data_IF_878183528947
#
_entry.id   IF_878183528947
#
_cell.length_a   1.000
_cell.length_b   1.000
_cell.length_c   1.000
_cell.angle_alpha   90.00
_cell.angle_beta   90.00
_cell.angle_gamma   90.00
#
_symmetry.space_group_name_H-M   'P 1'
#
loop_
_entity.id
_entity.type
_entity.pdbx_description
1 polymer ?
#
# COMPACT_ATOMS: atom_id res chain seq x y z
N UNK A 1 -59.94 -36.61 -45.17
CA UNK A 1 -58.98 -35.76 -45.82
C UNK A 1 -58.70 -34.52 -44.82
N UNK A 2 -57.91 -34.07 -44.26
CA UNK A 2 -57.56 -33.69 -43.00
C UNK A 2 -55.89 -32.30 -43.91
N UNK A 3 -56.25 -31.21 -44.29
CA UNK A 3 -55.43 -30.35 -44.87
C UNK A 3 -54.53 -29.69 -44.08
N UNK A 4 -53.66 -29.52 -43.47
CA UNK A 4 -52.64 -28.93 -42.94
C UNK A 4 -52.12 -27.91 -43.34
N UNK A 5 -52.20 -27.00 -42.94
CA UNK A 5 -52.04 -25.58 -43.01
C UNK A 5 -50.02 -25.49 -42.71
N UNK A 6 -49.37 -25.14 -43.17
CA UNK A 6 -48.26 -24.94 -42.65
C UNK A 6 -48.06 -22.88 -42.45
N UNK A 7 -48.05 -22.66 -41.47
CA UNK A 7 -47.80 -21.42 -41.17
C UNK A 7 -45.94 -21.45 -41.31
N UNK A 8 -45.51 -20.30 -41.91
CA UNK A 8 -44.17 -20.20 -42.31
C UNK A 8 -44.25 -18.93 -41.21
N UNK A 9 -43.56 -19.30 -40.05
CA UNK A 9 -42.89 -17.86 -39.07
C UNK A 9 -41.36 -17.27 -39.64
N UNK A 10 -41.64 -16.41 -39.92
CA UNK A 10 -40.62 -15.36 -40.47
C UNK A 10 -40.32 -14.76 -39.34
N UNK A 11 -38.60 -15.17 -38.74
CA UNK A 11 -37.41 -14.35 -38.30
C UNK A 11 -37.01 -13.66 -38.58
N UNK A 12 -37.37 -12.02 -38.18
CA UNK A 12 -36.54 -11.06 -38.69
C UNK A 12 -35.59 -11.05 -37.60
N UNK A 13 -34.09 -11.68 -38.49
CA UNK A 13 -32.85 -10.88 -37.70
C UNK A 13 -32.66 -9.72 -37.57
N UNK A 14 -32.70 -9.05 -36.79
CA UNK A 14 -32.28 -7.73 -35.89
C UNK A 14 -30.96 -8.18 -35.79
N UNK A 15 -29.92 -8.31 -36.93
CA UNK A 15 -28.62 -7.90 -36.45
C UNK A 15 -28.13 -6.69 -35.71
N UNK A 16 -28.33 -6.82 -34.22
CA UNK A 16 -27.25 -5.92 -33.11
C UNK A 16 -25.98 -6.69 -33.22
N UNK A 17 -25.30 -6.05 -34.31
CA UNK A 17 -23.94 -6.25 -33.77
C UNK A 17 -23.24 -5.50 -32.29
N UNK A 18 -23.73 -6.32 -31.10
CA UNK A 18 -23.09 -6.20 -29.69
C UNK A 18 -21.98 -7.15 -29.46
N UNK A 19 -20.50 -6.14 -30.19
CA UNK A 19 -19.33 -6.79 -29.74
C UNK A 19 -18.94 -5.91 -28.77
N UNK A 20 -19.57 -6.27 -27.38
CA UNK A 20 -19.72 -6.22 -25.75
C UNK A 20 -18.75 -7.63 -25.45
N UNK A 21 -17.35 -7.27 -26.42
CA UNK A 21 -16.62 -8.30 -25.50
C UNK A 21 -16.51 -7.62 -23.97
N UNK A 22 -15.84 -8.26 -23.19
CA UNK A 22 -15.93 -8.20 -21.84
C UNK A 22 -15.20 -6.82 -21.07
N UNK A 23 -15.35 -5.81 -21.56
CA UNK A 23 -15.18 -4.47 -21.01
C UNK A 23 -16.43 -3.93 -20.25
N UNK A 24 -16.42 -4.72 -19.15
CA UNK A 24 -17.01 -4.01 -18.30
C UNK A 24 -16.96 -2.60 -18.12
N UNK A 25 -17.70 -1.66 -17.85
CA UNK A 25 -17.10 -0.03 -17.62
C UNK A 25 -16.49 -0.10 -16.37
N UNK A 26 -15.57 0.33 -16.77
CA UNK A 26 -14.16 0.45 -15.46
C UNK A 26 -14.46 1.69 -14.88
N UNK A 27 -15.19 2.07 -13.79
CA UNK A 27 -15.33 2.85 -13.24
C UNK A 27 -13.89 3.52 -12.35
N UNK A 28 -12.95 4.19 -13.00
CA UNK A 28 -11.69 4.73 -12.65
C UNK A 28 -11.63 5.92 -13.15
N UNK A 29 -10.78 6.71 -12.15
CA UNK A 29 -10.08 7.89 -13.06
C UNK A 29 -8.68 8.13 -12.54
N UNK A 30 -8.33 9.76 -13.14
CA UNK A 30 -6.82 9.84 -13.16
C UNK A 30 -6.17 9.42 -11.56
N UNK A 31 -7.04 9.86 -10.38
CA UNK A 31 -6.64 9.24 -9.16
C UNK A 31 -6.74 7.69 -8.74
N UNK A 32 -7.10 7.16 -9.34
CA UNK A 32 -7.12 5.63 -8.74
C UNK A 32 -6.49 5.34 -9.36
N UNK A 33 -5.95 5.94 -11.16
CA UNK A 33 -4.57 5.59 -11.40
C UNK A 33 -2.96 5.88 -10.43
N UNK A 34 -3.09 7.29 -10.59
CA UNK A 34 -2.39 7.72 -9.67
C UNK A 34 -1.55 6.84 -7.69
N UNK A 35 -2.95 6.99 -7.62
CA UNK A 35 -3.01 5.77 -6.19
C UNK A 35 -2.36 4.45 -6.02
N UNK A 36 -2.40 3.50 -7.38
CA UNK A 36 -2.27 2.31 -7.94
C UNK A 36 -0.65 2.52 -8.18
N UNK A 37 -0.33 3.61 -8.57
CA UNK A 37 1.24 3.18 -8.92
C UNK A 37 1.98 3.92 -8.00
N UNK A 38 1.68 5.06 -7.10
CA UNK A 38 2.42 5.12 -5.99
C UNK A 38 2.41 3.83 -4.73
N UNK A 39 0.49 3.81 -4.53
CA UNK A 39 0.83 2.58 -3.32
C UNK A 39 1.45 1.51 -4.02
N UNK A 40 1.78 0.93 -4.69
CA UNK A 40 2.42 -0.24 -5.14
C UNK A 40 3.89 -0.37 -4.58
N UNK A 41 4.85 0.37 -5.09
CA UNK A 41 6.61 0.58 -4.52
C UNK A 41 6.22 1.24 -2.85
N UNK A 42 5.57 1.84 -2.65
CA UNK A 42 5.23 1.78 -1.44
C UNK A 42 5.16 0.81 -0.50
N UNK A 43 3.97 -0.56 -0.27
CA UNK A 43 3.69 -1.48 -0.19
C UNK A 43 4.94 -2.28 -0.57
N UNK A 44 5.81 -2.61 -1.99
CA UNK A 44 7.10 -3.28 -1.80
C UNK A 44 8.21 -2.94 -0.75
N UNK A 45 8.47 -1.75 -0.42
CA UNK A 45 9.39 -1.32 0.48
C UNK A 45 8.82 -1.83 2.04
N UNK A 46 7.39 -1.73 2.14
CA UNK A 46 7.37 -2.44 4.00
C UNK A 46 6.97 -3.23 3.74
N UNK A 47 7.03 -4.27 2.60
CA UNK A 47 6.86 -5.71 2.75
C UNK A 47 8.62 -6.39 3.11
N UNK A 48 9.43 -5.66 2.13
CA UNK A 48 11.06 -5.84 2.55
C UNK A 48 11.65 -5.61 3.37
N UNK A 49 10.94 -4.66 4.20
CA UNK A 49 11.46 -3.96 5.56
C UNK A 49 10.92 -5.22 6.52
N UNK A 50 9.54 -5.57 6.34
CA UNK A 50 8.98 -6.53 7.47
C UNK A 50 9.60 -8.10 7.44
N UNK A 51 10.17 -8.68 6.00
CA UNK A 51 11.00 -9.65 5.67
C UNK A 51 12.17 -9.86 6.44
N UNK A 52 12.66 -8.41 6.21
CA UNK A 52 14.18 -8.10 7.30
C UNK A 52 13.81 -8.44 9.03
N UNK A 53 12.80 -8.00 9.22
CA UNK A 53 12.14 -7.98 10.52
C UNK A 53 11.87 -9.23 11.18
N UNK A 54 11.42 -9.97 10.29
CA UNK A 54 11.11 -11.76 10.36
C UNK A 54 12.36 -12.90 10.98
N UNK A 55 13.57 -12.15 10.61
CA UNK A 55 14.57 -12.55 10.83
C UNK A 55 15.78 -11.89 11.92
N UNK A 56 15.54 -10.60 12.28
CA UNK A 56 16.27 -9.13 12.64
C UNK A 56 15.77 -8.80 14.02
N UNK A 57 14.37 -8.79 13.50
CA UNK A 57 13.96 -8.20 15.13
C UNK A 57 14.33 -8.85 16.30
N UNK A 58 15.08 -8.05 17.73
CA UNK A 58 14.83 -8.47 18.40
C UNK A 58 14.00 -8.96 19.93
N UNK A 59 12.87 -8.04 19.81
CA UNK A 59 11.47 -8.37 20.47
C UNK A 59 10.50 -9.22 19.52
N UNK A 60 10.21 -10.18 19.90
CA UNK A 60 8.95 -10.85 19.54
C UNK A 60 7.78 -10.60 19.24
N UNK A 61 7.38 -9.54 19.95
CA UNK A 61 6.04 -8.28 19.61
C UNK A 61 6.20 -7.53 18.64
N UNK A 62 7.91 -7.44 17.94
CA UNK A 62 8.05 -6.57 16.62
C UNK A 62 8.40 -7.83 15.41
N UNK A 63 8.42 -8.69 15.62
CA UNK A 63 8.76 -9.98 14.59
C UNK A 63 7.03 -10.59 14.09
N UNK A 64 5.82 -10.12 15.47
CA UNK A 64 5.17 -10.60 14.93
C UNK A 64 4.17 -9.61 14.09
N UNK A 65 3.94 -8.31 14.75
CA UNK A 65 3.56 -7.07 14.18
C UNK A 65 4.12 -7.00 12.45
N UNK A 66 5.30 -7.28 12.34
CA UNK A 66 6.10 -7.46 10.88
C UNK A 66 5.41 -8.59 9.81
N UNK A 67 5.39 -9.98 10.47
CA UNK A 67 4.27 -11.24 9.85
C UNK A 67 2.79 -11.13 9.63
N UNK A 68 2.89 -9.91 10.39
CA UNK A 68 1.11 -9.01 9.92
C UNK A 68 1.37 -8.72 8.83
N UNK A 69 2.19 -7.21 9.49
CA UNK A 69 2.81 -6.48 7.75
C UNK A 69 2.34 -7.30 6.62
N UNK A 70 3.52 -7.97 6.56
CA UNK A 70 3.76 -9.22 5.66
C UNK A 70 2.88 -9.33 4.87
N UNK A 71 1.82 -9.88 5.40
CA UNK A 71 0.67 -10.89 5.23
C UNK A 71 -0.87 -10.08 4.39
N UNK A 72 -0.91 -9.08 5.14
CA UNK A 72 -1.76 -7.90 4.80
C UNK A 72 -1.36 -7.19 3.78
N UNK A 73 -0.23 -6.39 3.48
CA UNK A 73 0.06 -5.96 2.24
C UNK A 73 0.33 -7.01 1.06
N UNK A 74 1.35 -8.07 1.42
CA UNK A 74 1.32 -9.05 0.31
C UNK A 74 0.13 -9.55 -0.67
N UNK A 75 -1.31 -9.38 0.47
CA UNK A 75 -1.92 -9.51 -0.34
C UNK A 75 -3.06 -8.48 -1.22
N UNK A 76 -2.63 -7.03 -0.66
CA UNK A 76 -3.15 -5.35 -1.13
C UNK A 76 -1.76 -5.34 -2.24
N UNK A 77 -0.81 -6.08 -2.21
CA UNK A 77 0.07 -5.50 -3.36
C UNK A 77 -1.17 -6.47 -4.71
N UNK A 78 -1.13 -7.65 -4.64
CA UNK A 78 -1.89 -7.87 -5.38
C UNK A 78 -3.37 -7.59 -6.09
N UNK A 79 -3.94 -7.01 -4.97
CA UNK A 79 -5.24 -6.47 -5.66
C UNK A 79 -4.59 -4.84 -6.28
N UNK A 80 -3.60 -4.12 -5.71
CA UNK A 80 -3.28 -2.98 -6.04
C UNK A 80 -2.75 -3.34 -7.85
N UNK A 81 -1.95 -4.68 -8.09
CA UNK A 81 -1.45 -4.91 -9.30
C UNK A 81 -2.53 -5.36 -10.50
N UNK A 82 -3.58 -6.09 -9.80
CA UNK A 82 -4.62 -6.56 -10.51
C UNK A 82 -5.56 -5.02 -11.18
N UNK A 83 -6.21 -4.23 -10.21
CA UNK A 83 -6.47 -2.95 -10.39
C UNK A 83 -5.63 -2.04 -11.29
N UNK A 84 -4.67 -1.55 -11.38
CA UNK A 84 -3.60 -1.00 -11.53
C UNK A 84 -3.70 -1.88 -12.97
N UNK A 85 -3.61 -2.64 -13.71
CA UNK A 85 -3.38 -3.34 -15.39
C UNK A 85 -4.54 -3.44 -15.53
N UNK A 86 -5.98 -3.51 -15.01
CA UNK A 86 -7.29 -3.01 -15.56
C UNK A 86 -7.77 -1.64 -16.00
N UNK A 87 -7.28 -0.60 -15.18
CA UNK A 87 -7.14 0.85 -15.63
C UNK A 87 -6.28 1.56 -16.39
N UNK A 88 -4.91 0.42 -16.58
CA UNK A 88 -3.73 1.08 -18.01
C UNK A 88 -4.83 0.01 -19.04
N UNK A 89 -5.50 -1.00 -19.10
CA UNK A 89 -5.94 -1.45 -20.45
C UNK A 89 -6.96 -0.66 -20.69
N UNK A 90 -8.16 0.42 -19.64
CA UNK A 90 -8.63 0.65 -19.65
C UNK A 90 -8.91 2.32 -20.80
N UNK A 91 -6.99 2.39 -20.75
CA UNK A 91 -6.35 3.65 -21.07
C UNK A 91 -7.01 5.29 -19.89
N UNK A 92 -6.93 4.88 -18.88
CA UNK A 92 -7.28 6.05 -17.98
C UNK A 92 -5.56 6.87 -17.33
N UNK A 93 -5.45 7.75 -17.87
CA UNK A 93 -4.66 8.68 -17.74
C UNK A 93 -4.42 8.76 -16.02
N UNK A 94 -2.97 8.61 -15.52
CA UNK A 94 -2.39 9.03 -14.26
C UNK A 94 -2.24 10.49 -14.24
N UNK A 95 -3.37 10.67 -13.05
CA UNK A 95 -3.62 12.35 -12.42
C UNK A 95 -2.56 12.45 -11.47
N UNK A 96 -3.04 12.87 -10.37
CA UNK A 96 -2.36 13.39 -9.34
C UNK A 96 -2.99 13.33 -8.14
N UNK A 97 -1.96 13.03 -7.16
CA UNK A 97 -2.71 12.64 -5.33
C UNK A 97 -2.98 13.83 -4.72
N UNK A 98 -1.66 14.84 -5.00
CA UNK A 98 -1.73 16.35 -5.03
C UNK A 98 -0.92 16.06 -3.38
N UNK A 99 -0.17 15.07 -3.39
CA UNK A 99 0.87 14.74 -2.30
C UNK A 99 1.98 15.02 -2.72
N UNK A 100 3.03 15.32 -1.97
CA UNK A 100 4.74 15.70 -2.23
C UNK A 100 5.52 13.61 -2.13
N UNK A 101 6.32 13.62 -2.58
CA UNK A 101 7.37 12.37 -2.49
C UNK A 101 7.37 12.78 -0.49
N UNK A 102 7.81 13.16 0.12
CA UNK A 102 8.00 13.62 1.57
C UNK A 102 6.70 13.59 2.42
N UNK A 103 5.84 13.86 1.42
CA UNK A 103 4.52 13.63 2.32
C UNK A 103 3.91 12.13 2.12
N UNK A 104 4.01 11.28 1.16
CA UNK A 104 3.69 10.40 1.06
C UNK A 104 4.87 9.24 1.57
N UNK A 105 5.76 9.60 1.96
CA UNK A 105 6.49 9.27 3.20
C UNK A 105 7.77 7.87 2.16
N UNK A 106 7.79 8.20 1.14
CA UNK A 106 8.96 7.57 0.04
C UNK A 106 10.54 8.39 0.63
N UNK A 107 11.38 7.44 0.16
CA UNK A 107 12.37 8.09 0.54
C UNK A 107 13.28 7.03 1.60
N UNK A 108 13.01 6.31 2.40
CA UNK A 108 13.62 5.55 2.76
C UNK A 108 13.59 3.92 2.43
N UNK A 109 15.03 3.48 2.27
CA UNK A 109 15.18 2.31 1.63
C UNK A 109 15.46 0.96 2.99
N UNK A 110 15.01 0.22 2.87
CA UNK A 110 14.72 -0.85 3.51
C UNK A 110 15.76 -1.53 3.61
N UNK A 111 16.71 -1.52 2.60
CA UNK A 111 18.36 -1.65 2.90
C UNK A 111 19.60 -1.56 4.07
N UNK A 112 18.61 0.05 4.21
CA UNK A 112 19.78 0.37 5.69
C UNK A 112 18.98 -0.06 6.42
N UNK A 113 17.95 -0.88 6.96
CA UNK A 113 17.88 -1.57 7.92
C UNK A 113 19.21 -2.92 7.81
N UNK A 114 19.90 -3.25 6.90
CA UNK A 114 19.78 -4.65 7.06
C UNK A 114 21.70 -4.37 7.52
N UNK A 115 21.88 -2.89 8.13
CA UNK A 115 22.90 -2.83 8.78
C UNK A 115 22.52 -1.94 9.93
N UNK A 116 21.55 -2.19 10.34
CA UNK A 116 20.96 -1.18 11.52
C UNK A 116 21.59 -2.47 12.91
N UNK A 117 22.76 -1.30 13.54
CA UNK A 117 23.03 -1.91 15.09
C UNK A 117 21.47 -2.35 16.18
N UNK A 118 20.91 -1.61 16.02
CA UNK A 118 19.64 -1.96 16.85
C UNK A 118 18.32 -1.47 15.67
N UNK A 119 18.41 -2.73 15.30
CA UNK A 119 17.67 -3.22 14.39
C UNK A 119 15.86 -2.49 14.56
N UNK A 120 14.93 -2.78 15.98
CA UNK A 120 13.92 -2.83 15.79
C UNK A 120 13.34 -1.67 16.20
N UNK A 121 14.83 -0.38 17.01
CA UNK A 121 14.70 1.18 16.92
C UNK A 121 14.52 1.59 15.40
N UNK A 122 15.44 1.55 14.79
CA UNK A 122 15.68 1.78 13.61
C UNK A 122 14.67 1.32 12.16
N UNK A 123 13.71 0.29 12.49
CA UNK A 123 12.37 -0.26 12.25
C UNK A 123 11.39 0.30 12.27
N UNK A 124 11.33 0.67 13.55
CA UNK A 124 10.39 1.80 14.03
C UNK A 124 10.47 3.32 13.34
N UNK A 125 11.68 4.00 13.20
CA UNK A 125 11.96 5.10 12.97
C UNK A 125 11.94 5.30 11.25
N UNK A 126 12.04 4.16 10.62
CA UNK A 126 11.53 4.26 9.58
C UNK A 126 10.40 3.64 9.41
N UNK A 127 9.73 3.07 9.40
CA UNK A 127 8.04 2.48 9.18
C UNK A 127 7.06 3.76 9.85
N UNK A 128 7.29 4.37 10.78
CA UNK A 128 6.33 4.82 11.18
C UNK A 128 6.02 6.33 10.30
N UNK A 129 6.29 7.10 9.59
CA UNK A 129 6.40 7.47 8.64
C UNK A 129 5.86 7.38 7.63
N UNK A 130 6.63 5.98 6.83
CA UNK A 130 6.04 5.04 5.90
C UNK A 130 4.34 4.92 6.18
N UNK A 131 4.20 4.32 7.19
CA UNK A 131 3.01 4.09 7.23
C UNK A 131 1.67 5.61 7.38
N UNK A 132 2.37 6.65 7.60
CA UNK A 132 1.63 7.58 7.73
C UNK A 132 1.62 8.60 6.50
N UNK A 133 2.51 8.42 5.48
CA UNK A 133 2.72 8.64 4.33
C UNK A 133 1.49 7.92 3.38
N UNK A 134 1.06 6.46 3.66
CA UNK A 134 0.06 5.39 3.16
C UNK A 134 -1.20 5.89 3.19
N UNK A 135 -1.19 6.51 4.59
CA UNK A 135 -2.66 7.09 5.03
C UNK A 135 -2.95 8.81 4.69
N UNK A 136 -1.58 9.19 4.58
CA UNK A 136 -1.95 10.60 3.58
C UNK A 136 -2.68 10.02 1.99
N UNK A 137 -1.98 8.79 1.52
CA UNK A 137 -2.26 8.24 -0.07
C UNK A 137 -3.58 7.86 -0.35
N UNK A 138 -4.10 7.38 0.78
CA UNK A 138 -5.42 6.36 0.94
C UNK A 138 -6.76 7.13 1.06
N UNK A 139 -6.28 8.58 2.32
CA UNK A 139 -7.43 9.51 2.14
C UNK A 139 -7.35 10.29 0.75
N UNK A 140 -6.24 11.14 0.49
CA UNK A 140 -6.31 11.31 -1.10
C UNK A 140 -7.34 10.26 -2.40
N UNK A 141 -7.28 9.02 -2.41
CA UNK A 141 -8.04 8.18 -2.57
C UNK A 141 -9.44 8.40 -2.09
N UNK A 142 -9.95 8.10 -0.84
CA UNK A 142 -10.77 8.07 -0.60
C UNK A 142 -11.35 9.46 -0.71
N UNK A 143 -11.34 10.90 -1.26
CA UNK A 143 -11.47 12.03 -1.52
C UNK A 143 -12.05 12.27 -2.98
N UNK A 144 -11.18 11.61 -3.70
CA UNK A 144 -11.00 12.07 -5.43
C UNK A 144 -11.19 10.40 -6.40
N UNK A 145 -10.61 9.37 -5.54
CA UNK A 145 -10.72 8.36 -6.79
C UNK A 145 -12.44 7.47 -6.56
N UNK A 146 -12.82 7.13 -7.63
CA UNK A 146 -14.10 6.64 -7.57
C UNK A 146 -13.88 4.79 -7.78
N UNK A 147 -13.50 4.64 -7.90
CA UNK A 147 -12.64 2.81 -7.65
C UNK A 147 -12.99 2.09 -6.69
N UNK A 148 -14.34 1.48 -6.37
CA UNK A 148 -14.60 1.06 -5.28
C UNK A 148 -13.68 0.17 -4.78
N UNK A 149 -13.27 -0.78 -5.48
CA UNK A 149 -11.74 -1.29 -4.68
C UNK A 149 -10.88 -0.62 -4.24
N UNK A 150 -10.19 0.15 -4.57
CA UNK A 150 -9.15 0.89 -3.85
C UNK A 150 -10.10 1.87 -2.64
N UNK A 151 -11.57 2.34 -2.77
CA UNK A 151 -11.47 3.46 -1.53
C UNK A 151 -12.29 2.17 -0.81
N UNK A 152 -12.58 0.90 -0.93
CA UNK A 152 -12.49 0.17 0.59
C UNK A 152 -11.16 -0.84 1.23
N UNK A 153 -10.16 -0.90 0.24
CA UNK A 153 -9.00 -0.55 0.57
C UNK A 153 -7.71 0.31 0.62
N UNK A 154 -8.63 1.69 0.57
CA UNK A 154 -7.91 3.06 1.76
C UNK A 154 -8.53 2.59 2.87
N UNK A 155 -9.79 2.74 2.95
CA UNK A 155 -10.39 2.30 4.13
C UNK A 155 -9.91 1.35 5.51
N UNK A 156 -9.59 0.14 4.84
CA UNK A 156 -8.70 -0.69 5.39
C UNK A 156 -7.19 -0.38 5.69
N UNK A 157 -6.37 0.23 5.15
CA UNK A 157 -5.31 1.09 5.26
C UNK A 157 -5.34 1.85 5.97
N UNK A 158 -6.13 3.16 5.87
CA UNK A 158 -6.24 3.86 7.19
C UNK A 158 -5.92 3.42 8.49
N UNK A 159 -7.16 2.18 9.06
CA UNK A 159 -7.10 1.42 10.18
C UNK A 159 -6.47 0.84 10.56
N UNK A 160 -5.93 -0.17 9.63
CA UNK A 160 -5.20 -1.04 9.93
C UNK A 160 -3.43 -0.47 10.20
N UNK A 161 -3.19 0.74 9.70
CA UNK A 161 -1.59 1.39 9.93
C UNK A 161 -1.82 1.93 10.49
N UNK A 162 -3.06 2.45 10.93
CA UNK A 162 -3.22 3.81 11.88
C UNK A 162 -2.74 2.82 13.02
N UNK A 163 -3.62 1.57 13.53
CA UNK A 163 -3.37 0.78 14.54
C UNK A 163 -1.60 0.05 14.52
N UNK A 164 -0.89 -0.27 13.84
CA UNK A 164 0.39 0.01 13.77
C UNK A 164 1.01 1.24 14.12
N UNK A 165 1.12 1.67 13.72
CA UNK A 165 1.73 3.49 13.76
C UNK A 165 1.28 3.45 15.68
N UNK A 166 -0.01 3.08 16.07
CA UNK A 166 -0.23 3.36 17.71
C UNK A 166 0.75 2.01 18.21
N UNK A 167 1.12 0.65 18.08
CA UNK A 167 1.61 -0.03 18.36
C UNK A 167 3.34 0.26 18.19
N UNK A 168 4.24 0.62 17.31
CA UNK A 168 5.62 1.13 16.92
C UNK A 168 5.45 2.04 18.06
N UNK A 169 4.58 2.97 18.19
CA UNK A 169 5.32 4.50 18.77
C UNK A 169 4.93 3.62 20.24
N UNK A 170 4.15 2.30 21.01
CA UNK A 170 4.71 2.04 22.35
C UNK A 170 5.68 1.24 22.30
N UNK A 171 6.47 0.68 21.43
CA UNK A 171 7.84 -0.04 21.32
C UNK A 171 8.80 0.69 21.66
N UNK A 172 8.64 2.13 20.53
CA UNK A 172 9.54 2.95 20.50
C UNK A 172 9.74 3.70 22.34
N UNK A 173 8.51 4.17 22.94
CA UNK A 173 8.92 4.66 24.27
C UNK A 173 9.04 3.62 24.87
N UNK A 174 9.22 2.35 25.04
CA UNK A 174 9.81 1.20 25.59
C UNK A 174 11.02 0.88 25.31
N UNK A 175 11.20 0.78 24.31
CA UNK A 175 12.61 0.00 23.95
C UNK A 175 13.83 1.31 23.61
N UNK A 176 13.53 2.42 23.02
CA UNK A 176 14.23 3.29 22.40
C UNK A 176 14.59 4.86 22.70
N UNK A 177 13.91 4.76 23.57
CA UNK A 177 13.88 6.23 24.84
C UNK A 177 15.16 6.32 25.42
N UNK A 178 15.58 5.02 25.48
CA UNK A 178 17.57 4.97 26.25
C UNK A 178 18.55 5.87 25.42
N UNK A 179 18.01 5.92 23.90
CA UNK A 179 19.18 6.17 22.70
C UNK A 179 19.59 7.73 23.29
N UNK A 180 18.32 8.30 23.62
CA UNK A 180 18.51 9.52 23.21
C UNK A 180 19.61 10.40 24.21
N UNK A 181 19.70 9.20 25.20
CA UNK A 181 20.65 9.95 26.83
C UNK A 181 21.88 9.48 26.78
N UNK A 182 22.23 8.18 25.60
CA UNK A 182 24.15 8.30 25.49
C UNK A 182 24.62 8.92 23.71
N UNK A 183 24.06 9.48 23.71
CA UNK A 183 24.95 10.00 22.43
C UNK A 183 26.09 11.36 22.76
N UNK A 184 26.21 11.64 23.80
CA UNK A 184 27.40 12.46 24.31
C UNK A 184 28.24 11.61 25.49
N UNK A 185 28.74 11.09 25.20
CA UNK A 185 30.09 10.85 25.64
C UNK A 185 30.79 12.15 25.17
N UNK A 186 31.21 12.79 26.16
CA UNK A 186 32.31 14.07 26.04
C UNK A 186 33.67 13.01 26.14
N UNK A 187 34.59 13.68 24.74
CA UNK A 187 35.43 13.05 24.76
C UNK A 187 36.57 14.23 26.09
N UNK A 188 36.79 13.91 27.37
CA UNK A 188 37.55 14.73 27.92
C UNK A 188 38.80 14.30 27.61
N UNK A 189 39.47 14.77 26.54
CA UNK A 189 41.18 15.50 25.96
C UNK A 189 41.19 15.94 27.38
N UNK A 190 42.06 15.22 28.80
CA UNK A 190 42.85 15.31 29.87
C UNK A 190 44.03 15.81 28.77
N UNK A 191 44.11 17.42 29.25
CA UNK A 191 45.61 17.79 29.27
C UNK A 191 46.32 17.71 30.21
N UNK A 192 47.22 17.41 30.53
CA UNK A 192 48.11 17.49 31.88
C UNK A 192 49.46 17.95 30.87
N UNK A 193 49.42 19.20 31.34
CA UNK A 193 50.89 19.87 31.12
C UNK A 193 52.10 19.86 31.75
#
# INVERSE_FOLDING_TARGET
MLAAALAALMIAACGGDDDSGPTGDVRANGTDAAFTNAMIPHHESAVDAADLALSRAEHGQLEELAREMLTVQSTELATLRSVRDVIQQAGIEQGDLGLSEEEMGVGHDPAELRNAQDFDCAFIEMMVPHHEGAIRMARAELESGIHAELRRMSENIIDAQGYEIRQMRRFDRRWCDGRAAGGHSESDAGHSG
#
